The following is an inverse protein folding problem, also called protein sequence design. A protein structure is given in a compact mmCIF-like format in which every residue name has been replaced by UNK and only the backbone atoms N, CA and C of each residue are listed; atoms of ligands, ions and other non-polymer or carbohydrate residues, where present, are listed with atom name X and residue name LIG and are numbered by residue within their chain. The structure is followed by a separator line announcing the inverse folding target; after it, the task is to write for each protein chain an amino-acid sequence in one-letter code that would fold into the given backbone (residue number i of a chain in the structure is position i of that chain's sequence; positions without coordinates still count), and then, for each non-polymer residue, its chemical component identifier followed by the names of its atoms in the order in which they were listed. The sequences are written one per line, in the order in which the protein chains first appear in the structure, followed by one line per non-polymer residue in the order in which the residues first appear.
data_IF_169053439764
#
_entry.id   IF_169053439764
#
_cell.length_a   1.000
_cell.length_b   1.000
_cell.length_c   1.000
_cell.angle_alpha   90.00
_cell.angle_beta   90.00
_cell.angle_gamma   90.00
#
_symmetry.space_group_name_H-M   'P 1'
#
loop_
_entity.id
_entity.type
_entity.pdbx_description
1 polymer ?
#
# COMPACT_ATOMS: atom_id res chain seq x y z
N UNK A 1 6.51 -14.31 26.22
CA UNK A 1 6.33 -13.38 24.92
C UNK A 1 6.16 -14.44 23.45
N UNK A 2 5.83 -14.80 23.24
CA UNK A 2 5.67 -15.67 21.36
C UNK A 2 6.76 -15.29 20.65
N UNK A 3 7.48 -15.84 20.18
CA UNK A 3 8.71 -16.16 19.17
C UNK A 3 8.33 -15.06 18.28
N UNK A 4 6.76 -15.37 17.68
CA UNK A 4 6.94 -14.25 16.44
C UNK A 4 6.48 -12.44 17.00
N UNK A 5 5.68 -12.30 18.24
CA UNK A 5 5.98 -11.16 18.92
C UNK A 5 7.00 -10.15 18.89
N UNK A 6 8.47 -10.99 19.62
CA UNK A 6 9.57 -10.78 19.31
C UNK A 6 10.29 -10.05 17.98
N UNK A 7 10.28 -10.89 17.26
CA UNK A 7 10.67 -10.40 15.52
C UNK A 7 9.77 -9.40 15.51
N UNK A 8 8.48 -9.45 15.47
CA UNK A 8 7.62 -8.17 15.17
C UNK A 8 8.22 -6.89 15.44
N UNK A 9 8.11 -6.55 17.31
CA UNK A 9 8.59 -5.56 18.06
C UNK A 9 10.03 -5.20 17.20
N UNK A 10 10.96 -6.19 17.03
CA UNK A 10 12.28 -5.78 16.47
C UNK A 10 12.52 -5.31 15.20
N UNK A 11 11.64 -5.99 14.39
CA UNK A 11 12.08 -4.85 13.12
C UNK A 11 10.80 -3.75 12.70
N UNK A 12 9.91 -3.57 13.67
CA UNK A 12 9.18 -2.24 14.06
C UNK A 12 10.09 -1.33 14.77
N UNK A 13 11.23 -1.82 15.82
CA UNK A 13 12.66 -1.09 16.26
C UNK A 13 13.25 -0.74 15.50
N UNK A 14 13.66 -2.13 14.71
CA UNK A 14 14.85 -1.23 14.05
C UNK A 14 13.98 -0.08 12.53
N UNK A 15 13.06 -0.25 11.80
CA UNK A 15 12.02 0.68 11.35
C UNK A 15 11.94 2.25 11.78
N UNK A 16 11.79 1.93 13.56
CA UNK A 16 11.51 3.00 13.88
C UNK A 16 13.25 3.68 13.77
N UNK A 17 13.93 3.05 14.14
CA UNK A 17 15.56 3.64 14.22
C UNK A 17 16.44 4.23 12.99
N UNK A 18 15.59 3.42 11.68
CA UNK A 18 16.27 4.08 10.50
C UNK A 18 15.03 5.89 10.32
N UNK A 19 15.99 6.26 9.88
CA UNK A 19 15.82 7.68 9.43
C UNK A 19 14.37 7.54 7.94
N UNK A 20 13.65 6.16 8.42
CA UNK A 20 12.27 6.07 7.04
C UNK A 20 11.15 7.49 7.74
N UNK A 21 10.38 7.41 9.07
CA UNK A 21 9.65 8.46 9.67
C UNK A 21 10.55 9.53 9.60
N UNK A 22 11.52 9.74 9.21
CA UNK A 22 12.20 11.49 9.22
C UNK A 22 11.83 11.80 7.40
N UNK A 23 12.05 10.78 6.49
CA UNK A 23 11.88 10.63 5.62
C UNK A 23 10.66 11.30 4.98
N UNK A 24 9.63 10.33 5.47
CA UNK A 24 8.25 10.48 5.78
C UNK A 24 7.60 11.98 5.90
N UNK A 25 8.29 12.68 6.96
CA UNK A 25 8.38 13.99 7.73
C UNK A 25 8.19 14.69 6.83
N UNK A 26 9.44 14.53 6.45
CA UNK A 26 10.20 15.81 5.45
C UNK A 26 8.95 15.47 3.87
N UNK A 27 9.00 14.49 3.60
CA UNK A 27 8.22 14.58 2.56
C UNK A 27 6.93 15.18 2.72
N UNK A 28 5.94 14.87 4.03
CA UNK A 28 4.68 15.79 3.90
C UNK A 28 4.82 16.67 3.79
N UNK A 29 6.13 17.40 4.82
CA UNK A 29 6.35 19.01 4.49
C UNK A 29 6.47 19.14 3.66
N UNK A 30 7.43 18.95 2.49
CA UNK A 30 7.06 19.35 0.78
C UNK A 30 6.25 19.40 0.18
N UNK A 31 5.09 18.03 0.23
CA UNK A 31 4.08 17.94 -0.11
C UNK A 31 3.07 18.85 0.37
N UNK A 32 2.85 19.72 1.94
CA UNK A 32 2.18 20.44 2.33
C UNK A 32 2.74 21.85 1.91
N UNK A 33 3.80 21.93 1.68
CA UNK A 33 4.41 23.57 1.05
C UNK A 33 4.26 23.67 -0.72
N UNK A 34 3.64 22.38 -1.04
CA UNK A 34 3.46 22.35 -2.30
C UNK A 34 2.07 22.60 -2.41
N UNK A 35 1.28 21.87 -1.60
CA UNK A 35 -0.46 21.85 -1.52
C UNK A 35 -0.48 23.90 -1.04
N UNK A 36 0.01 24.12 -0.82
CA UNK A 36 -0.20 25.93 -0.57
C UNK A 36 0.17 26.87 -1.75
N UNK A 37 1.19 26.06 -2.49
CA UNK A 37 1.37 26.74 -3.98
C UNK A 37 -0.14 26.33 -5.23
N UNK A 38 -0.78 25.15 -4.37
CA UNK A 38 -2.07 25.00 -5.57
C UNK A 38 -3.44 25.78 -4.87
N UNK A 39 -3.00 26.17 -3.51
CA UNK A 39 -4.20 27.02 -3.05
C UNK A 39 -3.70 28.21 -3.64
N UNK A 40 -2.69 28.72 -4.35
CA UNK A 40 -2.36 30.61 -4.65
C UNK A 40 -2.97 30.19 -6.34
N UNK A 41 -2.57 29.03 -6.86
CA UNK A 41 -3.01 29.16 -8.50
C UNK A 41 -4.37 29.08 -8.44
N UNK A 42 -5.06 28.61 -7.48
CA UNK A 42 -6.30 27.77 -8.14
C UNK A 42 -7.40 28.79 -7.69
N UNK A 43 -8.58 29.03 -8.75
CA UNK A 43 -9.36 30.41 -8.61
C UNK A 43 -10.51 29.94 -8.09
N UNK A 44 -11.22 28.47 -8.49
CA UNK A 44 -12.40 28.12 -7.81
C UNK A 44 -11.97 26.87 -7.11
N UNK A 45 -12.92 26.87 -5.97
CA UNK A 45 -12.56 25.43 -5.06
C UNK A 45 -11.47 25.10 -4.69
N UNK A 46 -10.82 26.12 -4.04
CA UNK A 46 -9.13 26.24 -3.85
C UNK A 46 -8.65 25.22 -2.49
N UNK A 47 -9.68 24.87 -1.55
CA UNK A 47 -9.31 24.08 -0.37
C UNK A 47 -9.97 22.61 -1.17
N UNK A 48 -10.62 23.08 -2.21
CA UNK A 48 -10.91 21.10 -2.57
C UNK A 48 -9.72 20.94 -3.36
N UNK A 49 -9.04 21.37 -4.48
CA UNK A 49 -7.93 21.17 -5.06
C UNK A 49 -6.97 20.66 -3.88
N UNK A 50 -6.79 22.06 -2.90
CA UNK A 50 -5.61 21.82 -2.25
C UNK A 50 -5.50 20.39 -1.56
N UNK A 51 -6.50 20.32 -0.74
CA UNK A 51 -7.26 18.86 0.19
C UNK A 51 -6.94 17.39 -0.57
N UNK A 52 -7.37 17.29 -1.98
CA UNK A 52 -7.28 16.29 -3.28
C UNK A 52 -6.20 16.23 -3.88
N UNK A 53 -5.32 17.24 -4.21
CA UNK A 53 -3.78 17.07 -4.69
C UNK A 53 -2.53 16.62 -3.40
N UNK A 54 -2.77 17.21 -1.96
CA UNK A 54 -2.06 16.68 -0.65
C UNK A 54 -2.55 14.97 -0.34
N UNK A 55 -4.00 14.57 -0.24
CA UNK A 55 -4.06 13.62 -0.01
C UNK A 55 -3.77 12.29 -1.02
N UNK A 56 -3.72 12.86 -2.40
CA UNK A 56 -2.83 12.36 -3.42
C UNK A 56 -1.74 11.77 -3.70
N UNK A 57 -1.40 12.91 -3.49
CA UNK A 57 0.70 12.65 -3.54
C UNK A 57 0.77 12.31 -2.07
N UNK A 58 0.53 12.98 -1.45
CA UNK A 58 0.67 12.00 0.49
C UNK A 58 0.99 10.22 0.12
N UNK A 59 -0.20 9.73 -0.40
CA UNK A 59 -0.84 8.72 -0.42
C UNK A 59 0.22 7.95 -1.15
N UNK A 60 0.32 8.22 -2.39
CA UNK A 60 1.53 7.87 -3.54
C UNK A 60 2.97 7.75 -3.12
N UNK A 61 3.28 9.01 -2.13
CA UNK A 61 4.66 9.27 -1.56
C UNK A 61 4.55 8.34 -0.38
N UNK A 62 3.92 7.87 0.36
CA UNK A 62 4.43 7.04 1.66
C UNK A 62 4.14 5.51 1.55
N UNK A 63 3.02 5.23 0.05
CA UNK A 63 3.37 3.73 -0.11
C UNK A 63 4.50 3.83 -0.70
N UNK A 64 5.23 4.25 -1.72
CA UNK A 64 6.81 4.43 -1.88
C UNK A 64 7.78 4.00 -0.91
N UNK A 65 7.38 4.78 -0.21
CA UNK A 65 8.57 4.76 0.46
C UNK A 65 8.80 3.64 1.77
N UNK A 66 6.95 3.35 2.11
CA UNK A 66 6.91 2.26 2.60
C UNK A 66 7.48 0.83 1.79
N UNK A 67 7.25 0.30 0.67
CA UNK A 67 7.84 -0.34 0.10
C UNK A 67 8.57 -0.50 -0.63
N UNK A 68 9.59 0.48 -0.57
CA UNK A 68 11.28 0.80 -0.44
C UNK A 68 11.76 0.71 0.56
N UNK A 69 11.72 0.72 1.58
CA UNK A 69 11.86 -0.06 3.14
C UNK A 69 12.22 -1.16 3.65
N UNK A 70 10.60 -1.63 3.07
CA UNK A 70 10.61 -3.24 3.49
C UNK A 70 11.43 -4.13 2.53
N UNK A 71 11.34 -3.88 0.93
CA UNK A 71 12.36 -4.46 0.65
C UNK A 71 13.95 -3.97 0.76
N UNK A 72 14.38 -2.41 1.26
CA UNK A 72 15.66 -2.90 1.64
C UNK A 72 15.61 -3.39 2.64
N UNK A 73 15.22 -3.50 3.65
CA UNK A 73 15.34 -3.95 4.88
C UNK A 73 15.44 -5.64 4.67
N UNK A 74 14.45 -6.45 4.14
CA UNK A 74 14.45 -7.48 3.69
C UNK A 74 15.84 -8.01 2.98
N UNK A 75 15.86 -7.32 2.30
CA UNK A 75 17.43 -7.70 0.67
C UNK A 75 18.55 -7.67 1.67
N UNK A 76 18.76 -6.64 2.81
CA UNK A 76 19.85 -6.59 3.89
C UNK A 76 19.67 -7.61 4.15
N UNK A 77 18.29 -8.11 5.03
CA UNK A 77 18.95 -9.76 5.82
C UNK A 77 18.77 -10.84 5.40
N UNK A 78 18.59 -10.76 4.28
CA UNK A 78 19.10 -11.44 3.26
C UNK A 78 20.60 -11.54 3.36
N UNK A 79 20.99 -10.79 2.74
CA UNK A 79 22.73 -10.68 2.40
C UNK A 79 23.60 -10.70 3.40
N UNK A 80 22.84 -10.39 4.53
CA UNK A 80 23.80 -10.79 6.01
C UNK A 80 23.59 -11.68 6.57
N UNK A 81 23.11 -12.77 5.84
CA UNK A 81 22.41 -13.83 5.96
C UNK A 81 21.40 -14.38 7.39
N UNK A 82 21.38 -13.61 7.63
CA UNK A 82 20.06 -12.70 9.20
C UNK A 82 19.37 -14.34 9.02
N UNK A 83 18.72 -14.08 8.09
CA UNK A 83 17.37 -15.21 7.69
C UNK A 83 17.85 -16.57 8.23
N UNK A 84 19.34 -17.13 7.47
CA UNK A 84 19.60 -18.74 8.29
C UNK A 84 20.12 -18.90 9.36
N UNK A 85 20.73 -17.53 9.92
CA UNK A 85 21.03 -17.50 11.64
C UNK A 85 19.54 -17.80 12.24
N UNK A 86 18.63 -17.49 11.95
CA UNK A 86 17.50 -16.99 12.87
C UNK A 86 16.20 -18.26 12.60
N UNK A 87 16.60 -18.67 11.15
CA UNK A 87 16.34 -19.66 11.22
C UNK A 87 16.84 -21.45 11.71
N UNK A 88 17.78 -21.61 11.91
CA UNK A 88 18.57 -22.53 12.81
C UNK A 88 18.31 -22.01 14.64
N UNK A 89 17.71 -21.19 14.87
CA UNK A 89 17.02 -20.91 16.42
C UNK A 89 15.68 -21.67 16.38
N UNK A 90 15.68 -22.47 16.25
CA UNK A 90 14.15 -23.54 16.38
C UNK A 90 12.84 -23.13 15.84
N UNK A 91 13.33 -21.94 14.71
CA UNK A 91 12.25 -20.91 14.30
C UNK A 91 10.83 -21.33 13.57
N UNK A 92 9.96 -21.79 13.35
CA UNK A 92 8.80 -22.58 11.83
C UNK A 92 9.05 -21.14 11.24
N UNK A 93 9.24 -21.27 9.83
CA UNK A 93 9.47 -20.47 8.81
C UNK A 93 8.07 -19.16 9.23
N UNK A 94 7.25 -20.17 8.80
CA UNK A 94 5.88 -19.42 9.33
C UNK A 94 5.80 -18.10 10.37
N UNK A 95 6.42 -18.45 11.66
CA UNK A 95 6.73 -17.62 12.49
C UNK A 95 7.27 -16.69 12.11
N UNK A 96 8.50 -16.72 11.43
CA UNK A 96 9.29 -16.01 11.16
C UNK A 96 8.72 -14.64 9.91
N UNK A 97 8.22 -15.20 9.01
CA UNK A 97 7.43 -14.75 8.26
C UNK A 97 5.74 -13.94 8.67
N UNK A 98 5.15 -14.26 9.59
CA UNK A 98 4.19 -13.72 10.17
C UNK A 98 4.63 -12.18 11.18
N UNK A 99 6.04 -12.91 11.68
CA UNK A 99 6.88 -11.47 12.80
C UNK A 99 7.23 -10.44 12.02
N UNK A 100 7.96 -10.82 10.73
CA UNK A 100 8.02 -9.46 10.12
C UNK A 100 6.84 -8.99 9.30
N UNK A 101 6.07 -9.96 8.58
CA UNK A 101 5.18 -9.12 8.66
C UNK A 101 3.73 -7.85 9.53
N UNK A 102 3.41 -8.25 10.45
CA UNK A 102 3.37 -7.76 12.31
C UNK A 102 4.11 -6.95 12.14
N UNK A 103 5.38 -6.76 11.71
CA UNK A 103 7.00 -5.55 12.37
C UNK A 103 6.24 -4.50 11.06
N UNK A 104 6.27 -5.02 9.53
CA UNK A 104 6.23 -3.81 8.25
C UNK A 104 4.59 -3.53 9.13
N UNK A 105 3.65 -4.24 9.21
CA UNK A 105 1.92 -3.79 9.56
C UNK A 105 1.92 -2.76 10.55
N UNK A 106 2.80 -2.70 11.44
CA UNK A 106 2.98 -1.83 12.78
C UNK A 106 3.67 -0.29 12.24
N UNK A 107 4.69 -0.65 11.61
CA UNK A 107 5.12 0.56 10.49
C UNK A 107 3.95 1.33 9.82
N UNK A 108 3.17 0.73 8.71
CA UNK A 108 1.92 0.99 8.05
C UNK A 108 1.33 2.26 8.94
N UNK A 109 0.89 1.43 9.91
CA UNK A 109 -0.25 1.89 10.79
C UNK A 109 0.24 3.07 11.10
N UNK A 110 1.85 3.43 11.64
CA UNK A 110 2.46 5.07 12.10
C UNK A 110 2.34 5.59 11.21
N UNK A 111 2.54 5.12 9.98
CA UNK A 111 2.64 5.77 8.69
C UNK A 111 1.58 6.37 8.10
N UNK A 112 0.52 5.62 8.61
CA UNK A 112 -0.87 6.02 7.88
C UNK A 112 -1.25 6.87 9.01
N UNK A 113 -0.84 6.71 9.95
CA UNK A 113 -1.49 8.17 11.29
C UNK A 113 -0.88 9.30 10.88
N UNK A 114 0.94 8.88 10.99
CA UNK A 114 1.19 10.52 10.31
C UNK A 114 0.73 11.27 9.35
N UNK A 115 0.41 10.62 8.25
CA UNK A 115 -0.45 11.02 7.26
C UNK A 115 -1.82 11.56 7.41
N UNK A 116 -2.62 10.62 8.10
CA UNK A 116 -3.60 11.07 8.58
C UNK A 116 -3.79 12.73 9.44
N UNK A 117 -2.77 12.55 10.04
CA UNK A 117 -2.37 13.87 10.98
C UNK A 117 -2.32 15.21 10.30
N UNK A 118 -1.28 15.11 9.37
CA UNK A 118 -1.04 15.92 8.36
C UNK A 118 -2.52 16.30 7.27
N UNK A 119 -2.73 15.72 7.40
CA UNK A 119 -4.68 16.19 6.29
C UNK A 119 -5.68 16.67 7.41
N UNK A 120 -5.51 16.07 8.65
CA UNK A 120 -6.51 16.88 9.96
C UNK A 120 -6.14 18.55 9.47
N UNK A 121 -5.60 19.09 9.14
CA UNK A 121 -5.37 20.30 9.17
C UNK A 121 -6.50 20.98 8.26
N UNK A 122 -6.32 19.96 7.08
CA UNK A 122 -7.44 20.35 5.69
C UNK A 122 -8.43 20.39 5.64
N UNK A 123 -8.67 19.09 6.20
CA UNK A 123 -10.19 18.07 5.89
C UNK A 123 -10.65 17.90 7.57
N UNK A 124 -11.99 17.82 7.40
CA UNK A 124 -12.95 17.44 8.69
C UNK A 124 -12.35 15.68 9.24
N UNK A 125 -12.41 15.91 10.50
CA UNK A 125 -11.54 14.87 11.33
C UNK A 125 -12.38 13.75 11.09
N UNK A 126 -14.10 13.56 10.81
CA UNK A 126 -14.37 12.15 10.34
C UNK A 126 -13.97 11.54 9.04
N UNK A 127 -13.80 12.37 7.93
CA UNK A 127 -13.11 11.99 6.53
C UNK A 127 -11.87 11.90 6.66
N UNK A 128 -11.48 12.36 7.82
CA UNK A 128 -9.81 12.17 7.72
C UNK A 128 -9.67 11.11 8.76
N UNK A 129 -10.15 10.47 9.42
CA UNK A 129 -10.81 9.26 10.37
C UNK A 129 -10.80 8.18 9.19
N UNK A 130 -11.97 8.08 8.40
CA UNK A 130 -11.76 7.21 7.16
C UNK A 130 -10.89 7.03 6.17
N UNK A 131 -10.43 7.85 6.23
CA UNK A 131 -9.38 7.86 4.91
C UNK A 131 -8.32 7.47 5.45
N UNK A 132 -8.00 7.58 6.47
CA UNK A 132 -6.38 6.87 7.19
C UNK A 132 -6.64 5.34 7.16
N UNK A 133 -7.78 5.18 7.67
CA UNK A 133 -8.15 3.97 7.98
C UNK A 133 -8.07 3.22 6.93
N UNK A 134 -9.20 3.80 5.85
CA UNK A 134 -8.31 3.21 4.61
C UNK A 134 -7.07 3.15 3.77
N UNK A 135 -6.08 4.18 4.25
CA UNK A 135 -4.74 4.20 3.82
C UNK A 135 -4.19 2.62 4.58
N UNK A 136 -4.26 3.11 6.09
CA UNK A 136 -3.49 1.58 6.81
C UNK A 136 -3.80 0.42 6.44
N UNK A 137 -5.15 0.28 5.74
CA UNK A 137 -5.55 -0.92 4.99
C UNK A 137 -4.85 -1.43 3.79
N UNK A 138 -4.59 -0.03 2.90
CA UNK A 138 -3.56 0.01 1.80
C UNK A 138 -1.96 -0.35 1.81
N UNK A 139 -1.86 0.14 2.85
CA UNK A 139 -0.45 0.28 3.38
C UNK A 139 0.13 -1.31 4.29
N UNK A 140 -0.93 -1.44 4.76
CA UNK A 140 -0.80 -3.81 5.31
C UNK A 140 -0.52 -4.12 4.14
N UNK A 141 -1.84 -4.16 3.14
CA UNK A 141 -1.66 -4.88 1.48
C UNK A 141 -0.34 -4.69 0.89
N UNK A 142 0.03 -3.38 0.64
CA UNK A 142 1.70 -3.28 -0.11
C UNK A 142 2.50 -3.61 0.52
N UNK A 143 2.66 -3.80 1.65
CA UNK A 143 3.43 -4.35 3.28
C UNK A 143 3.50 -5.96 2.16
N UNK A 144 2.64 -6.39 2.56
CA UNK A 144 2.51 -7.97 2.49
C UNK A 144 3.10 -8.10 1.19
N UNK A 145 2.51 -7.90 -0.12
CA UNK A 145 3.05 -7.92 -1.63
C UNK A 145 4.27 -7.69 -1.54
N UNK A 146 5.46 -6.62 -1.02
CA UNK A 146 6.69 -6.27 -1.27
C UNK A 146 7.53 -7.12 -0.26
N UNK A 147 7.17 -7.55 0.81
CA UNK A 147 7.62 -8.92 1.70
C UNK A 147 7.21 -10.35 0.77
N UNK A 148 6.28 -10.71 -0.09
CA UNK A 148 6.11 -11.87 -1.36
C UNK A 148 7.19 -11.33 -1.62
N UNK A 149 6.69 -10.52 -2.79
CA UNK A 149 7.88 -10.10 -3.69
C UNK A 149 9.26 -9.91 -3.52
N UNK A 150 9.72 -9.93 -2.59
CA UNK A 150 11.24 -9.80 -1.77
C UNK A 150 11.94 -11.82 -1.35
N UNK A 151 11.02 -11.81 -1.33
CA UNK A 151 11.20 -13.51 -0.82
C UNK A 151 10.98 -14.40 -1.66
N UNK A 152 10.32 -14.32 -3.14
CA UNK A 152 10.52 -14.54 -4.53
C UNK A 152 11.82 -14.26 -5.10
N UNK A 153 11.81 -12.57 -5.74
CA UNK A 153 12.64 -12.45 -6.50
C UNK A 153 14.40 -12.39 -5.53
N UNK A 154 14.03 -12.65 -4.25
CA UNK A 154 15.67 -11.67 -3.77
C UNK A 154 16.34 -10.35 -4.21
N UNK A 155 16.04 -9.95 -4.88
CA UNK A 155 16.76 -8.59 -5.39
C UNK A 155 15.48 -7.27 -5.25
N UNK A 156 16.28 -6.26 -4.69
CA UNK A 156 15.47 -5.05 -4.60
C UNK A 156 14.56 -4.67 -5.99
N UNK A 157 15.62 -4.15 -7.19
CA UNK A 157 14.79 -3.88 -7.91
C UNK A 157 13.57 -4.70 -9.02
N UNK A 158 13.89 -6.56 -9.78
CA UNK A 158 12.19 -6.91 -10.42
C UNK A 158 11.34 -6.88 -8.95
N UNK A 159 11.63 -7.16 -7.73
CA UNK A 159 10.01 -7.14 -6.35
C UNK A 159 9.65 -5.55 -6.66
N UNK A 160 10.69 -4.69 -6.54
CA UNK A 160 10.30 -2.99 -6.73
C UNK A 160 9.16 -2.72 -7.81
N UNK A 161 9.96 -3.41 -9.34
CA UNK A 161 9.42 -2.70 -10.47
C UNK A 161 7.81 -3.76 -10.29
N UNK A 162 7.79 -4.70 -10.19
CA UNK A 162 6.72 -5.53 -10.07
C UNK A 162 5.57 -5.13 -8.87
N UNK A 163 5.99 -4.58 -7.82
CA UNK A 163 4.88 -4.01 -6.42
C UNK A 163 4.20 -2.78 -7.13
N UNK A 164 5.35 -1.79 -8.12
CA UNK A 164 4.39 -0.43 -8.50
C UNK A 164 3.78 -1.11 -9.36
N UNK A 165 4.23 -1.73 -10.65
CA UNK A 165 3.33 -2.01 -11.83
C UNK A 165 2.08 -2.85 -10.88
N UNK A 166 1.99 -3.70 -9.97
CA UNK A 166 0.98 -4.04 -9.48
C UNK A 166 -0.10 -3.12 -9.01
N UNK A 167 0.74 -1.94 -8.15
CA UNK A 167 -0.34 -1.01 -7.75
C UNK A 167 -1.03 -0.06 -8.48
N UNK A 168 -0.06 0.47 -9.82
CA UNK A 168 -0.34 1.24 -10.98
C UNK A 168 -1.79 0.61 -11.58
N UNK A 169 -1.50 -0.70 -11.73
CA UNK A 169 -2.65 -1.43 -12.35
C UNK A 169 -4.02 -1.40 -11.83
N UNK A 170 -3.75 -2.26 -10.44
CA UNK A 170 -4.89 -2.42 -9.28
C UNK A 170 -5.40 -0.74 -9.01
N UNK A 171 -4.79 -0.01 -8.95
CA UNK A 171 -5.39 1.27 -8.58
C UNK A 171 -6.34 2.62 -9.95
N UNK A 172 -5.62 1.93 -11.26
CA UNK A 172 -6.00 2.13 -12.66
C UNK A 172 -7.88 1.24 -13.42
N UNK A 173 -7.63 0.23 -12.47
CA UNK A 173 -8.77 -0.44 -12.94
C UNK A 173 -9.74 -0.31 -13.22
N UNK A 174 -10.39 0.65 -12.30
CA UNK A 174 -11.57 1.25 -12.79
C UNK A 174 -11.81 1.97 -13.58
N UNK A 175 -10.59 3.08 -13.73
CA UNK A 175 -10.96 3.76 -15.00
C UNK A 175 -10.48 3.43 -16.49
N UNK A 176 -9.92 1.81 -16.25
CA UNK A 176 -9.83 1.51 -17.64
C UNK A 176 -10.74 0.61 -18.02
N UNK A 177 -11.53 0.16 -16.89
CA UNK A 177 -12.97 -0.42 -17.13
C UNK A 177 -14.06 0.52 -17.59
N UNK A 178 -14.24 1.66 -17.55
CA UNK A 178 -14.53 2.85 -18.02
C UNK A 178 -14.52 3.47 -19.05
N UNK A 179 -13.14 3.54 -19.88
CA UNK A 179 -12.52 3.56 -21.13
C UNK A 179 -13.20 2.56 -22.06
N UNK A 180 -12.76 0.95 -21.71
CA UNK A 180 -13.23 -0.11 -22.24
C UNK A 180 -14.56 -0.18 -22.62
N UNK A 181 -15.45 0.51 -21.51
CA UNK A 181 -17.05 -0.02 -21.81
C UNK A 181 -17.87 1.74 -22.33
N UNK A 182 -16.79 2.47 -22.73
CA UNK A 182 -17.35 4.15 -23.35
C UNK A 182 -18.04 3.22 -25.28
N UNK A 183 -18.50 4.60 -25.53
CA UNK A 183 -19.40 4.33 -26.82
C UNK A 183 -18.24 4.80 -27.52
N UNK A 184 -16.95 5.15 -27.34
CA UNK A 184 -16.09 5.71 -28.22
C UNK A 184 -15.64 4.22 -28.95
N UNK A 185 -15.33 3.39 -28.45
CA UNK A 185 -14.71 2.25 -29.29
C UNK A 185 -16.41 1.48 -29.57
N UNK A 186 -15.94 0.84 -31.14
CA UNK A 186 -16.63 0.43 -31.44
C UNK A 186 -16.65 -1.30 -31.53
N UNK A 187 -18.34 -1.63 -30.88
CA UNK A 187 -18.55 -2.36 -29.93
C UNK A 187 -18.49 -4.01 -30.53
N UNK A 188 -18.77 -3.76 -32.10
CA UNK A 188 -18.47 -4.91 -32.85
C UNK A 188 -17.21 -5.22 -33.22
N UNK A 189 -15.82 -4.00 -32.97
CA UNK A 189 -14.48 -4.81 -33.62
C UNK A 189 -14.18 -6.01 -32.67
N UNK A 190 -13.32 -7.04 -33.06
CA UNK A 190 -12.87 -7.68 -32.38
C UNK A 190 -11.51 -7.53 -31.11
N UNK A 191 -10.91 -6.80 -31.01
CA UNK A 191 -10.09 -5.50 -30.55
C UNK A 191 -10.99 -5.83 -29.29
N UNK A 192 -11.95 -4.83 -29.60
CA UNK A 192 -12.62 -4.09 -28.26
C UNK A 192 -13.34 -5.25 -27.14
N UNK A 193 -13.65 -6.43 -27.89
CA UNK A 193 -14.05 -7.61 -27.38
C UNK A 193 -13.09 -8.30 -26.21
N UNK A 194 -11.93 -8.89 -27.38
CA UNK A 194 -11.04 -9.32 -26.82
C UNK A 194 -10.28 -8.25 -25.27
N UNK A 195 -10.17 -6.63 -25.52
CA UNK A 195 -9.43 -5.61 -24.63
C UNK A 195 -10.81 -5.97 -23.36
N UNK A 196 -11.98 -6.18 -23.76
CA UNK A 196 -12.92 -6.25 -22.42
C UNK A 196 -12.75 -7.29 -22.02
N UNK A 197 -12.57 -8.39 -22.20
CA UNK A 197 -12.70 -9.76 -21.82
C UNK A 197 -11.05 -9.48 -20.85
N UNK A 198 -9.65 -9.30 -21.15
CA UNK A 198 -8.95 -8.63 -20.81
C UNK A 198 -9.07 -8.06 -19.21
N UNK A 199 -9.65 -6.70 -19.49
CA UNK A 199 -9.75 -5.89 -18.77
C UNK A 199 -10.39 -6.39 -17.49
N UNK A 200 -11.92 -7.13 -17.85
CA UNK A 200 -12.53 -8.10 -16.76
C UNK A 200 -11.93 -9.13 -15.78
N UNK A 201 -11.00 -10.08 -16.55
CA UNK A 201 -10.30 -10.85 -16.20
C UNK A 201 -9.43 -9.84 -15.20
N UNK A 202 -8.45 -9.10 -15.37
CA UNK A 202 -7.50 -9.01 -14.99
C UNK A 202 -8.38 -7.59 -13.47
N UNK A 203 -9.50 -7.30 -13.50
CA UNK A 203 -10.54 -6.69 -12.23
C UNK A 203 -10.63 -7.35 -11.81
N UNK A 204 -10.90 -9.01 -11.84
CA UNK A 204 -11.25 -10.08 -11.21
C UNK A 204 -9.97 -10.40 -10.28
N UNK A 205 -9.06 -10.72 -11.12
CA UNK A 205 -7.83 -10.97 -10.09
C UNK A 205 -7.07 -9.76 -9.23
N UNK A 206 -7.49 -8.82 -9.64
CA UNK A 206 -6.21 -7.52 -8.76
C UNK A 206 -7.65 -6.86 -7.98
N UNK A 207 -7.22 -6.50 -6.58
CA UNK A 207 -7.73 -5.88 -5.75
C UNK A 207 -8.42 -4.15 -6.05
N UNK A 208 -9.33 -3.92 -6.07
CA UNK A 208 -9.79 -2.56 -6.53
C UNK A 208 -9.48 -1.24 -5.87
N UNK A 209 -7.86 -1.25 -5.47
CA UNK A 209 -7.59 -0.31 -4.74
C UNK A 209 -8.08 1.33 -5.59
N UNK A 210 -9.05 1.16 -6.74
CA UNK A 210 -9.69 2.71 -7.01
C UNK A 210 -10.58 2.92 -5.71
N UNK A 211 -11.53 1.96 -4.95
CA UNK A 211 -12.09 2.37 -3.83
C UNK A 211 -11.39 2.19 -2.70
N UNK A 212 -10.19 2.21 -2.58
CA UNK A 212 -9.33 2.54 -1.11
C UNK A 212 -9.30 4.20 -1.18
N UNK A 213 -9.19 4.72 -0.42
CA UNK A 213 -8.41 5.89 -0.15
C UNK A 213 -8.77 7.22 -0.80
N UNK A 214 -10.20 7.32 -1.03
CA UNK A 214 -10.96 8.04 -2.03
C UNK A 214 -10.83 9.76 -1.27
N UNK A 215 -10.04 10.47 -2.50
CA UNK A 215 -10.23 11.58 -1.81
C UNK A 215 -11.62 12.64 -1.72
N UNK A 216 -13.08 11.94 -2.41
CA UNK A 216 -14.27 12.29 -1.87
C UNK A 216 -14.70 12.51 -0.50
N UNK A 217 -13.85 11.68 0.52
CA UNK A 217 -14.26 11.13 1.57
C UNK A 217 -13.81 12.35 3.04
N UNK A 218 -12.78 12.87 2.04
CA UNK A 218 -12.22 14.41 2.63
C UNK A 218 -12.69 15.52 2.47
N UNK A 219 -13.59 15.47 1.25
CA UNK A 219 -14.41 16.76 0.54
C UNK A 219 -15.45 16.93 0.87
N UNK A 220 -16.55 15.87 0.39
CA UNK A 220 -18.08 16.08 0.70
C UNK A 220 -18.42 15.39 1.47
N UNK A 221 -17.58 14.77 2.40
CA UNK A 221 -18.13 14.06 4.40
C UNK A 221 -17.55 12.80 4.04
N UNK A 222 -17.57 11.76 5.22
CA UNK A 222 -17.62 10.67 5.22
C UNK A 222 -19.09 9.49 4.46
N UNK A 223 -18.85 9.12 3.12
CA UNK A 223 -19.48 8.12 3.01
C UNK A 223 -19.37 6.94 4.13
N UNK A 224 -21.06 6.27 3.88
CA UNK A 224 -21.52 5.10 4.44
C UNK A 224 -20.41 4.07 5.08
N UNK A 225 -20.70 3.89 6.50
CA UNK A 225 -19.44 3.00 7.03
C UNK A 225 -19.12 1.47 6.46
N UNK A 226 -20.32 1.33 5.53
CA UNK A 226 -20.11 0.19 4.25
C UNK A 226 -19.18 0.49 3.64
N UNK A 227 -18.77 1.38 3.00
CA UNK A 227 -17.11 1.57 2.23
C UNK A 227 -16.45 0.83 2.99
N UNK A 228 -15.53 1.14 4.39
CA UNK A 228 -14.85 0.51 5.14
C UNK A 228 -14.87 -0.91 4.48
N UNK A 229 -16.39 -1.32 5.48
CA UNK A 229 -16.16 -2.62 5.21
C UNK A 229 -16.13 -3.47 4.12
N UNK A 230 -16.16 -2.88 2.59
CA UNK A 230 -15.41 -3.50 1.70
C UNK A 230 -13.81 -3.21 1.35
N UNK A 231 -13.52 -2.13 2.26
CA UNK A 231 -12.13 -1.82 1.83
C UNK A 231 -11.10 -3.23 2.96
N UNK A 232 -11.88 -3.19 4.41
CA UNK A 232 -11.51 -4.27 5.25
C UNK A 232 -11.58 -5.57 4.38
N UNK A 233 -12.69 -6.25 4.38
CA UNK A 233 -13.08 -7.03 3.85
C UNK A 233 -11.63 -7.92 2.56
N UNK A 234 -11.93 -6.61 1.66
CA UNK A 234 -10.69 -6.89 0.57
C UNK A 234 -9.47 -7.24 1.01
N UNK A 235 -9.10 -6.25 1.73
CA UNK A 235 -7.36 -6.22 2.50
C UNK A 235 -7.37 -7.76 3.09
N UNK A 236 -8.17 -8.26 3.62
CA UNK A 236 -8.33 -9.46 4.30
C UNK A 236 -8.01 -10.64 3.65
N UNK A 237 -8.79 -10.46 2.34
CA UNK A 237 -9.15 -11.51 1.35
C UNK A 237 -7.60 -11.61 0.59
N UNK A 238 -7.05 -10.33 -0.29
CA UNK A 238 -6.36 -10.23 -0.77
C UNK A 238 -4.79 -10.33 0.00
N UNK A 239 -4.76 -9.85 1.59
CA UNK A 239 -3.96 -10.24 2.61
C UNK A 239 -3.56 -11.96 3.15
N UNK A 240 -4.33 -12.46 2.80
CA UNK A 240 -4.39 -14.00 3.01
C UNK A 240 -3.89 -14.57 2.22
N UNK A 241 -4.40 -13.81 0.55
CA UNK A 241 -3.50 -14.28 -0.12
C UNK A 241 -2.11 -14.45 -0.62
N UNK A 242 -1.99 -13.38 -0.25
CA UNK A 242 -0.50 -12.93 -0.59
C UNK A 242 0.16 -13.50 0.62
N UNK A 243 0.20 -13.74 1.76
CA UNK A 243 0.32 -14.82 3.38
C UNK A 243 0.66 -16.23 2.57
N UNK A 244 -0.16 -16.66 2.52
CA UNK A 244 -0.47 -18.21 1.78
C UNK A 244 0.91 -18.48 0.88
N UNK A 245 0.95 -17.45 -0.24
CA UNK A 245 2.12 -17.13 -1.08
C UNK A 245 3.47 -17.22 -0.94
N UNK A 246 3.61 -16.26 0.25
CA UNK A 246 4.42 -15.96 0.31
C UNK A 246 5.08 -17.31 1.05
N UNK A 247 3.76 -17.66 2.26
CA UNK A 247 4.67 -19.09 3.51
C UNK A 247 4.88 -20.18 2.00
N UNK A 248 4.00 -20.57 1.02
CA UNK A 248 4.95 -21.63 -0.06
C UNK A 248 5.80 -21.49 -0.33
N UNK A 249 6.55 -19.82 -1.01
CA UNK A 249 7.21 -19.80 -1.83
C UNK A 249 8.42 -19.68 -0.29
N UNK A 250 8.26 -19.17 0.67
CA UNK A 250 9.37 -19.40 1.99
C UNK A 250 9.63 -21.24 1.96
N UNK A 251 8.69 -22.30 2.26
CA UNK A 251 8.97 -23.26 2.41
C UNK A 251 9.17 -24.10 1.48
N UNK A 252 9.05 -23.91 -0.05
CA UNK A 252 10.09 -24.17 -1.43
C UNK A 252 11.03 -23.92 -1.71
N UNK A 253 11.68 -22.98 -0.79
CA UNK A 253 12.93 -22.25 -0.93
C UNK A 253 14.33 -23.13 -0.01
N UNK A 254 14.91 -23.61 -0.64
CA UNK A 254 16.10 -23.92 0.46
C UNK A 254 16.86 -22.86 0.60
N UNK A 255 16.55 -22.49 1.58
CA UNK A 255 17.69 -21.75 2.50
C UNK A 255 18.83 -22.71 3.50
#
# INVERSE_FOLDING_TARGET
MSKVLAIAQFTLLEALRTRVLWLVLAMLMLLGLGSLFVQHVAITETTRLQTGFLAASARMAVIFVLCLHVASSMVREFNDKGVDLLLSLDLPRAGYFFGKLLGFAGLALIIAAMTSLALAWLAPLPGVALWGMSLACELILMAALTLFCIITFVQIMPAISFVFGFYLLARSIDAVKLLSGSQLLNPNAWSTKLTGWLVDALATILPNLGRFTQTGWLVNGPEAISALGFVVLQTSVYGLLLVLAGLYDLYRKNL
#
